data_IF_116535144434
#
_entry.id   IF_116535144434
#
_cell.length_a   1.000
_cell.length_b   1.000
_cell.length_c   1.000
_cell.angle_alpha   90.00
_cell.angle_beta   90.00
_cell.angle_gamma   90.00
#
_symmetry.space_group_name_H-M   'P 1'
#
loop_
_entity.id
_entity.type
_entity.pdbx_description
1 polymer ?
#
# COMPACT_ATOMS: atom_id res chain seq x y z
N UNK A 1 3.22 4.19 8.11
CA UNK A 1 3.46 3.33 6.96
C UNK A 1 4.85 3.19 6.47
N UNK A 2 5.74 2.24 6.73
CA UNK A 2 6.83 1.94 6.06
C UNK A 2 6.90 1.44 4.40
N UNK A 3 8.55 2.33 4.35
CA UNK A 3 8.91 1.64 2.55
C UNK A 3 9.21 0.48 2.92
N UNK A 4 9.00 -0.85 2.01
CA UNK A 4 9.66 -2.15 1.86
C UNK A 4 10.28 -2.06 0.40
N UNK A 5 11.32 -1.79 0.38
CA UNK A 5 11.90 -1.69 -0.77
C UNK A 5 12.24 -2.97 -1.47
N UNK A 6 12.40 -4.50 -0.21
CA UNK A 6 12.72 -5.52 -1.08
C UNK A 6 11.09 -6.15 -2.12
N UNK A 7 9.39 -5.55 -1.08
CA UNK A 7 8.50 -5.75 -2.11
C UNK A 7 8.41 -4.91 -2.77
N UNK A 8 9.37 -3.55 -2.84
CA UNK A 8 8.48 -2.98 -4.10
C UNK A 8 9.54 -3.56 -5.72
N UNK A 9 10.42 -3.59 -5.36
CA UNK A 9 11.49 -4.54 -6.40
C UNK A 9 10.65 -5.62 -6.63
N UNK A 10 10.07 -6.42 -5.54
CA UNK A 10 9.63 -7.83 -6.31
C UNK A 10 8.31 -7.77 -6.82
N UNK A 11 7.53 -6.76 -6.48
CA UNK A 11 6.21 -6.39 -7.31
C UNK A 11 6.36 -6.12 -9.07
N UNK A 12 7.33 -5.09 -9.13
CA UNK A 12 7.60 -3.94 -10.53
C UNK A 12 8.93 -4.77 -10.78
N UNK A 13 8.38 -5.90 -12.51
CA UNK A 13 9.24 -6.37 -12.93
C UNK A 13 9.93 -5.54 -13.61
N UNK A 14 9.61 -3.95 -14.24
CA UNK A 14 10.24 -3.36 -14.74
C UNK A 14 11.89 -2.94 -14.05
N UNK A 15 11.57 -2.78 -12.74
CA UNK A 15 12.70 -2.43 -11.57
C UNK A 15 14.04 -3.55 -11.68
N UNK A 16 13.53 -4.66 -12.11
CA UNK A 16 14.67 -5.75 -11.98
C UNK A 16 15.25 -5.59 -13.39
N UNK A 17 14.75 -5.05 -14.15
CA UNK A 17 15.33 -4.63 -15.53
C UNK A 17 16.57 -3.67 -15.52
N UNK A 18 16.28 -2.78 -14.40
CA UNK A 18 16.64 -1.63 -14.43
C UNK A 18 17.95 -1.88 -13.33
N UNK A 19 18.13 -2.83 -12.91
CA UNK A 19 19.20 -3.50 -12.49
C UNK A 19 19.54 -2.76 -10.34
N UNK A 20 17.78 -2.12 -10.00
CA UNK A 20 18.20 -1.80 -8.74
C UNK A 20 17.59 -3.25 -7.94
N UNK A 21 19.10 -2.76 -7.02
CA UNK A 21 19.11 -3.75 -6.21
C UNK A 21 19.34 -3.61 -4.73
N UNK A 22 18.90 -1.86 -4.25
CA UNK A 22 19.25 -2.11 -2.85
C UNK A 22 18.56 -0.97 -2.59
N UNK A 23 18.32 -0.52 -1.73
CA UNK A 23 16.68 0.22 -0.85
C UNK A 23 17.24 1.63 -1.11
N UNK A 24 18.38 2.10 -1.17
CA UNK A 24 18.70 3.45 -1.84
C UNK A 24 18.53 3.57 -3.35
N UNK A 25 18.54 2.61 -4.22
CA UNK A 25 18.38 3.53 -5.57
C UNK A 25 16.99 2.58 -5.75
N UNK A 26 15.93 1.99 -5.13
CA UNK A 26 14.60 1.46 -4.96
C UNK A 26 13.96 2.84 -4.57
N UNK A 27 14.14 3.68 -3.03
CA UNK A 27 13.80 4.68 -2.54
C UNK A 27 13.95 5.59 -3.48
N UNK A 28 15.15 5.99 -4.26
CA UNK A 28 15.24 6.76 -5.14
C UNK A 28 14.58 6.97 -6.40
N UNK A 29 13.87 5.47 -6.88
CA UNK A 29 12.98 5.55 -8.13
C UNK A 29 11.65 5.57 -7.75
N UNK A 30 11.59 5.45 -6.50
CA UNK A 30 9.87 5.97 -5.98
C UNK A 30 10.03 6.99 -5.75
N UNK A 31 10.63 8.04 -5.10
CA UNK A 31 10.55 9.29 -4.93
C UNK A 31 10.54 10.18 -6.18
N UNK A 32 11.48 9.41 -7.31
CA UNK A 32 10.93 10.07 -8.64
C UNK A 32 10.00 9.83 -9.59
N UNK A 33 9.47 8.70 -9.30
CA UNK A 33 8.80 8.07 -10.51
C UNK A 33 7.33 7.43 -9.96
N UNK A 34 7.85 6.35 -8.94
CA UNK A 34 6.63 5.29 -8.26
C UNK A 34 5.98 6.13 -7.56
N UNK A 35 6.19 7.05 -6.71
CA UNK A 35 5.19 8.23 -6.60
C UNK A 35 4.07 9.03 -6.96
N UNK A 36 4.54 9.58 -8.15
CA UNK A 36 3.64 9.77 -9.55
C UNK A 36 2.66 9.00 -10.00
N UNK A 37 3.33 7.54 -10.26
CA UNK A 37 2.85 6.48 -10.57
C UNK A 37 1.70 5.48 -9.89
N UNK A 38 1.39 6.05 -8.34
CA UNK A 38 0.54 5.59 -7.37
C UNK A 38 1.26 4.37 -7.45
N UNK A 39 2.25 3.62 -6.95
CA UNK A 39 3.12 2.33 -7.07
C UNK A 39 3.25 1.85 -5.87
N UNK A 40 2.61 0.63 -5.52
CA UNK A 40 2.56 0.19 -4.09
C UNK A 40 3.54 -0.12 -3.51
N UNK A 41 3.85 0.41 -2.56
CA UNK A 41 5.63 0.69 -2.02
C UNK A 41 5.55 -0.51 -0.54
N UNK A 42 4.83 -1.46 -0.12
CA UNK A 42 4.62 -2.06 0.97
C UNK A 42 3.95 -2.94 0.69
N UNK A 43 3.44 -3.98 1.35
CA UNK A 43 2.90 -5.24 1.67
C UNK A 43 1.52 -4.69 2.36
N UNK A 44 0.44 -5.62 1.71
CA UNK A 44 -0.74 -5.38 2.48
C UNK A 44 -0.69 -6.04 3.92
N UNK A 45 -0.88 -5.14 5.28
CA UNK A 45 -1.18 -5.54 5.99
C UNK A 45 -1.93 -6.74 6.46
N UNK A 46 -1.89 -7.86 6.89
CA UNK A 46 -2.97 -8.79 7.33
C UNK A 46 -3.79 -8.71 8.08
N UNK A 47 -3.83 -7.66 8.68
CA UNK A 47 -4.96 -7.13 9.23
C UNK A 47 -5.70 -5.95 8.88
N UNK A 48 -5.55 -6.03 7.44
CA UNK A 48 -6.08 -5.00 6.64
C UNK A 48 -7.46 -5.74 6.13
N UNK A 49 -8.67 -4.81 6.67
CA UNK A 49 -9.95 -5.46 5.58
C UNK A 49 -10.45 -4.74 5.30
N UNK A 50 -9.83 -4.99 3.62
CA UNK A 50 -10.43 -3.94 2.33
C UNK A 50 -11.63 -4.29 1.78
N UNK A 51 -12.54 -5.24 2.44
CA UNK A 51 -13.69 -5.39 2.26
C UNK A 51 -14.45 -4.37 3.26
N UNK A 52 -14.53 -4.15 4.31
CA UNK A 52 -15.00 -3.48 5.80
C UNK A 52 -14.12 -2.05 4.88
N UNK A 53 -13.57 -1.65 4.37
CA UNK A 53 -13.10 -0.37 3.91
C UNK A 53 -14.03 0.09 3.06
N UNK A 54 -14.24 -0.87 1.75
CA UNK A 54 -14.96 -0.28 1.05
C UNK A 54 -16.15 -0.27 1.21
N UNK A 55 -16.85 -1.46 1.75
CA UNK A 55 -18.43 -0.92 2.17
C UNK A 55 -18.79 -0.10 2.95
N UNK A 56 -17.68 0.48 4.28
CA UNK A 56 -17.54 1.76 4.98
C UNK A 56 -17.54 2.88 4.09
N UNK A 57 -16.79 3.00 2.89
CA UNK A 57 -16.87 4.27 2.57
C UNK A 57 -17.49 4.27 0.92
N UNK A 58 -18.50 4.42 0.94
CA UNK A 58 -20.02 4.35 -0.18
C UNK A 58 -19.09 4.39 -1.93
N UNK A 59 -17.94 6.09 -1.86
CA UNK A 59 -17.96 6.15 -3.32
C UNK A 59 -16.90 5.00 -3.45
N UNK A 60 -16.28 4.42 -2.83
CA UNK A 60 -15.18 3.30 -2.94
C UNK A 60 -15.61 1.78 -3.41
N UNK A 61 -17.35 1.75 -3.56
CA UNK A 61 -18.33 0.75 -3.75
C UNK A 61 -17.45 -0.11 -5.37
N UNK A 62 -16.08 1.07 -6.24
CA UNK A 62 -16.11 0.51 -7.71
C UNK A 62 -15.36 -0.16 -7.42
N UNK A 63 -14.33 -0.36 -6.54
CA UNK A 63 -13.30 -1.17 -6.38
C UNK A 63 -13.25 -2.37 -6.09
N UNK A 64 -13.24 -3.30 -6.75
CA UNK A 64 -12.71 -4.74 -6.56
C UNK A 64 -12.28 -5.54 -6.08
N UNK A 65 -10.94 -4.62 -5.93
CA UNK A 65 -9.30 -6.20 -5.63
C UNK A 65 -9.03 -5.44 -4.07
N UNK A 66 -8.50 -6.23 -3.29
CA UNK A 66 -7.91 -5.87 -2.23
C UNK A 66 -6.45 -4.42 -2.51
N UNK A 67 -5.59 -5.27 -3.45
CA UNK A 67 -4.90 -4.16 -4.27
C UNK A 67 -5.43 -2.89 -4.32
N UNK A 68 -6.21 -2.64 -5.11
CA UNK A 68 -6.55 -1.78 -5.36
C UNK A 68 -7.33 -0.63 -3.86
N UNK A 69 -7.90 -1.27 -3.17
CA UNK A 69 -8.77 -0.96 -2.50
C UNK A 69 -6.77 -0.79 -1.02
N UNK A 70 -6.36 -1.22 -0.92
CA UNK A 70 -4.85 -0.58 -0.43
C UNK A 70 -4.12 0.43 -0.84
N UNK A 71 -4.39 0.18 -2.26
CA UNK A 71 -3.83 1.63 -3.32
C UNK A 71 -4.28 2.96 -2.97
N UNK A 72 -5.81 3.13 -3.07
CA UNK A 72 -6.27 3.84 -2.73
C UNK A 72 -6.36 4.47 -1.22
N UNK A 73 -5.90 3.71 -0.03
CA UNK A 73 -5.78 3.34 1.15
C UNK A 73 -4.49 4.53 1.17
N UNK A 74 -3.47 3.95 0.63
CA UNK A 74 -1.97 4.45 0.56
C UNK A 74 -1.71 5.90 0.68
N UNK A 75 -2.26 6.53 -0.42
CA UNK A 75 -2.43 7.92 -1.62
C UNK A 75 -3.10 8.71 -1.11
N UNK A 76 -4.82 8.13 -0.85
CA UNK A 76 -6.06 9.06 -0.72
C UNK A 76 -6.40 8.96 0.62
N UNK A 77 -6.49 7.76 0.94
CA UNK A 77 -7.74 7.41 2.24
C UNK A 77 -7.34 8.31 3.49
N UNK A 78 -5.53 7.80 3.64
CA UNK A 78 -4.70 8.63 4.75
C UNK A 78 -5.34 10.38 4.57
N UNK A 79 -4.62 10.88 3.55
CA UNK A 79 -5.58 12.31 3.69
C UNK A 79 -6.38 12.69 3.75
N UNK A 80 -7.33 11.95 3.38
CA UNK A 80 -8.85 11.96 3.50
C UNK A 80 -9.49 11.75 4.50
N UNK A 81 -9.07 11.03 5.69
CA UNK A 81 -8.85 10.07 6.88
C UNK A 81 -9.88 9.42 6.92
N UNK A 82 -9.68 8.79 5.97
CA UNK A 82 -11.24 7.30 5.86
C UNK A 82 -11.10 6.58 6.75
N UNK A 83 -12.15 6.39 7.46
CA UNK A 83 -12.32 5.05 8.40
C UNK A 83 -11.67 3.46 7.48
N UNK A 84 -10.70 2.84 8.66
CA UNK A 84 -10.23 1.66 8.03
C UNK A 84 -10.44 0.68 9.02
N UNK A 85 -11.54 -0.22 9.13
CA UNK A 85 -11.15 -1.30 10.31
C UNK A 85 -10.24 -2.33 9.86
N UNK A 86 -9.37 -1.92 11.17
CA UNK A 86 -7.99 -3.08 11.15
C UNK A 86 -9.04 -4.26 12.04
N UNK A 87 -8.63 -5.67 11.28
CA UNK A 87 -9.15 -6.98 12.13
C UNK A 87 -8.72 -6.81 13.23
N UNK A 88 -9.60 -6.87 14.68
CA UNK A 88 -9.28 -6.80 15.84
C UNK A 88 -8.26 -8.12 16.44
N UNK A 89 -7.91 -8.91 15.79
CA UNK A 89 -6.68 -10.12 16.51
C UNK A 89 -5.85 -9.78 17.11
N UNK A 90 -5.14 -8.20 17.06
CA UNK A 90 -3.47 -8.15 17.60
C UNK A 90 -3.15 -7.15 18.09
N UNK A 91 -4.35 -5.90 18.81
CA UNK A 91 -4.59 -4.81 19.13
C UNK A 91 -3.73 -5.50 21.01
N UNK A 92 -4.26 -6.17 21.26
CA UNK A 92 -3.13 -6.95 22.13
C UNK A 92 -1.25 -7.11 22.68
N UNK A 93 -1.05 -6.95 21.42
CA UNK A 93 0.44 -6.71 20.95
C UNK A 93 1.50 -5.98 20.93
N UNK A 94 0.74 -4.56 20.86
CA UNK A 94 2.02 -3.42 20.63
C UNK A 94 1.06 -2.83 22.26
N UNK A 95 1.77 -2.94 23.17
CA UNK A 95 2.21 -1.98 24.41
C UNK A 95 3.70 -1.25 24.26
#
# INVERSE_FOLDING_TARGET
MIFNWEFYINKYNDLKCLSIKNEEDSWNHWLKYGKREERIYNDIPIFFNWIAYVNTNVDLKHIQTEEEAWKHFLYYGRIEKRKVLFTHYLMKYCV
#
